data_IF_251828011322
#
_entry.id   IF_251828011322
#
_cell.length_a   1.000
_cell.length_b   1.000
_cell.length_c   1.000
_cell.angle_alpha   90.00
_cell.angle_beta   90.00
_cell.angle_gamma   90.00
#
_symmetry.space_group_name_H-M   'P 1'
#
loop_
_entity.id
_entity.type
_entity.pdbx_description
1 polymer ?
#
# COMPACT_ATOMS: atom_id res chain seq x y z
N UNK A 1 -5.35 6.65 12.03
CA UNK A 1 -5.93 5.93 10.52
C UNK A 1 -6.80 4.69 10.79
N UNK A 2 -6.67 3.74 11.77
CA UNK A 2 -7.77 3.07 11.85
C UNK A 2 -8.82 3.18 12.76
N UNK A 3 -8.56 3.92 13.51
CA UNK A 3 -9.26 4.27 14.07
C UNK A 3 -10.37 3.24 15.18
N UNK A 4 -11.18 3.43 15.18
CA UNK A 4 -12.00 1.92 15.91
C UNK A 4 -11.46 0.67 16.07
N UNK A 5 -11.15 -0.06 15.31
CA UNK A 5 -10.67 -1.04 14.59
C UNK A 5 -8.86 -1.67 15.96
N UNK A 6 -8.56 -0.14 15.83
CA UNK A 6 -6.97 -0.94 16.41
C UNK A 6 -7.50 0.11 18.48
N UNK A 7 -8.21 0.34 18.54
CA UNK A 7 -8.65 1.56 19.96
C UNK A 7 -8.20 0.63 20.94
N UNK A 8 -8.31 -0.67 20.98
CA UNK A 8 -8.15 -1.60 22.24
C UNK A 8 -7.18 -2.96 21.12
N UNK A 9 -6.66 -2.95 20.40
CA UNK A 9 -6.01 -3.67 19.77
C UNK A 9 -4.98 -3.65 18.90
N UNK A 10 -3.92 -4.27 18.84
CA UNK A 10 -2.69 -4.00 17.91
C UNK A 10 -3.11 -4.40 16.80
N UNK A 11 -1.96 -3.77 15.50
CA UNK A 11 -2.12 -3.74 13.91
C UNK A 11 -2.74 -5.11 13.62
N UNK A 12 -1.45 -5.82 13.66
CA UNK A 12 -1.51 -7.56 13.96
C UNK A 12 -2.44 -8.51 14.01
N UNK A 13 -3.30 -8.14 14.52
CA UNK A 13 -4.70 -8.99 15.27
C UNK A 13 -6.08 -8.36 14.05
N UNK A 14 -5.89 -7.03 13.27
CA UNK A 14 -6.92 -6.77 12.46
C UNK A 14 -7.01 -7.70 11.59
N UNK A 15 -8.02 -8.55 10.75
CA UNK A 15 -8.62 -9.33 10.25
C UNK A 15 -8.93 -8.89 8.50
N UNK A 16 -8.15 -9.83 7.97
CA UNK A 16 -8.49 -9.55 6.06
C UNK A 16 -9.19 -10.81 6.16
N UNK A 17 -11.04 -11.03 5.53
CA UNK A 17 -11.45 -12.26 5.36
C UNK A 17 -11.67 -12.74 6.35
N UNK A 18 -11.79 -12.56 7.82
CA UNK A 18 -11.78 -13.26 8.55
C UNK A 18 -10.97 -14.10 9.30
N UNK A 19 -9.64 -14.11 8.54
CA UNK A 19 -7.89 -14.33 9.20
C UNK A 19 -7.17 -13.26 9.71
N UNK A 20 -6.83 -13.12 10.90
CA UNK A 20 -5.85 -12.19 11.04
C UNK A 20 -4.64 -12.36 11.35
N UNK A 21 -4.07 -11.23 10.67
CA UNK A 21 -2.65 -10.87 9.95
C UNK A 21 -1.55 -11.78 10.66
N UNK A 22 -1.76 -11.69 12.31
CA UNK A 22 -0.51 -12.30 13.05
C UNK A 22 -1.13 -13.90 12.91
N UNK A 23 -2.03 -14.22 12.49
CA UNK A 23 -2.61 -15.75 12.01
C UNK A 23 -2.03 -16.30 11.35
N UNK A 24 -1.79 -15.25 10.21
CA UNK A 24 -1.18 -15.76 8.32
C UNK A 24 0.10 -15.92 8.85
N UNK A 25 1.01 -14.79 9.04
CA UNK A 25 2.41 -14.84 9.58
C UNK A 25 2.41 -16.30 10.10
N UNK A 26 2.15 -16.67 11.30
CA UNK A 26 2.46 -17.88 11.95
C UNK A 26 2.28 -19.40 11.38
N UNK A 27 1.22 -19.02 10.27
CA UNK A 27 0.81 -20.33 9.08
C UNK A 27 1.67 -20.21 8.52
N UNK A 28 1.75 -19.08 7.82
CA UNK A 28 3.32 -19.42 6.66
C UNK A 28 4.52 -19.35 7.47
N UNK A 29 4.87 -19.09 8.42
CA UNK A 29 6.47 -18.88 9.13
C UNK A 29 6.38 -20.36 9.51
N UNK A 30 5.20 -21.57 10.01
CA UNK A 30 5.36 -22.91 10.62
C UNK A 30 5.58 -23.97 9.45
N UNK A 31 5.25 -23.68 8.22
CA UNK A 31 5.85 -24.51 7.25
C UNK A 31 7.60 -24.49 7.18
N UNK A 32 8.48 -23.82 7.81
CA UNK A 32 9.97 -23.53 7.60
C UNK A 32 10.21 -23.99 9.08
N UNK A 33 11.71 -24.47 9.20
CA UNK A 33 12.14 -25.34 10.34
C UNK A 33 12.90 -24.39 10.63
N UNK A 34 11.96 -23.12 10.99
CA UNK A 34 12.51 -21.90 12.05
C UNK A 34 13.02 -22.67 13.82
N UNK A 35 14.23 -21.81 14.29
CA UNK A 35 14.64 -22.12 15.20
C UNK A 35 13.68 -21.57 16.54
N UNK A 36 13.22 -19.99 16.48
CA UNK A 36 12.30 -19.37 17.03
C UNK A 36 11.75 -18.41 16.31
N UNK A 37 10.63 -17.85 16.51
CA UNK A 37 9.66 -16.42 16.18
C UNK A 37 10.21 -15.28 17.39
N UNK A 38 10.64 -14.34 17.10
CA UNK A 38 10.79 -12.92 18.04
C UNK A 38 9.27 -12.04 17.74
N UNK A 39 8.78 -11.72 18.85
CA UNK A 39 7.70 -10.63 18.57
C UNK A 39 8.39 -9.51 19.45
N UNK A 40 8.16 -8.35 18.63
CA UNK A 40 8.62 -7.18 19.73
C UNK A 40 7.07 -6.46 19.92
N UNK A 41 6.79 -6.56 20.97
CA UNK A 41 4.74 -5.98 21.75
C UNK A 41 5.29 -4.91 22.21
N UNK A 42 4.74 -3.88 22.11
CA UNK A 42 4.30 -2.46 23.05
C UNK A 42 2.80 -2.78 23.40
N UNK A 43 1.70 -1.23 22.06
CA UNK A 43 0.74 -1.06 22.76
C UNK A 43 -0.14 -2.49 22.93
N UNK A 44 -1.13 -2.66 23.91
CA UNK A 44 -1.77 -4.04 23.52
C UNK A 44 -1.17 -5.60 23.69
N UNK A 45 0.36 -5.02 24.11
CA UNK A 45 1.50 -6.18 24.13
C UNK A 45 0.34 -7.69 24.78
N UNK A 46 0.26 -6.94 25.47
CA UNK A 46 -0.02 -8.95 26.56
C UNK A 46 -1.37 -9.54 25.81
N UNK A 47 -1.69 -8.52 25.72
CA UNK A 47 -3.43 -9.36 25.18
C UNK A 47 -2.63 -9.69 23.98
N UNK A 48 -1.85 -9.67 22.97
CA UNK A 48 -1.33 -10.52 21.59
C UNK A 48 -0.71 -12.00 22.46
N UNK A 49 0.29 -11.68 22.92
CA UNK A 49 0.85 -12.46 23.39
C UNK A 49 -0.25 -13.52 24.44
N UNK A 50 -1.04 -13.07 25.11
CA UNK A 50 -2.09 -14.16 25.88
C UNK A 50 -3.13 -14.86 24.46
N UNK A 51 -3.31 -14.17 23.54
CA UNK A 51 -3.96 -14.65 22.04
C UNK A 51 -2.95 -15.64 21.62
N UNK A 52 -1.27 -15.33 21.53
CA UNK A 52 -0.48 -16.29 20.99
C UNK A 52 -0.47 -17.49 21.54
N UNK A 53 -0.21 -17.21 22.85
CA UNK A 53 0.07 -18.60 24.16
C UNK A 53 -1.17 -19.37 23.87
N UNK A 54 -2.70 -19.02 23.98
CA UNK A 54 -3.66 -19.74 23.84
C UNK A 54 -3.74 -20.71 22.44
N UNK A 55 -3.32 -20.20 21.01
CA UNK A 55 -3.71 -20.51 20.01
C UNK A 55 -2.53 -21.20 19.09
N UNK A 56 -1.06 -21.31 19.90
CA UNK A 56 0.08 -21.19 19.20
C UNK A 56 0.87 -21.66 19.85
N UNK A 57 0.61 -22.54 21.01
CA UNK A 57 1.53 -23.74 21.92
C UNK A 57 3.20 -24.28 21.78
N UNK A 58 2.35 -24.82 20.12
CA UNK A 58 3.33 -25.99 19.15
C UNK A 58 5.00 -25.11 18.49
N UNK A 59 4.78 -23.27 18.54
CA UNK A 59 5.48 -22.73 18.12
C UNK A 59 6.38 -22.10 19.00
N UNK A 60 7.90 -22.32 18.93
CA UNK A 60 8.73 -21.88 19.64
C UNK A 60 8.49 -20.03 19.34
N UNK A 61 7.96 -19.01 20.25
CA UNK A 61 8.11 -18.12 20.27
C UNK A 61 8.23 -16.83 21.68
N UNK A 62 9.05 -16.04 21.32
CA UNK A 62 9.71 -15.18 22.05
C UNK A 62 9.46 -13.91 22.17
N UNK A 63 8.65 -13.11 23.15
CA UNK A 63 8.55 -12.12 23.31
C UNK A 63 9.07 -10.70 23.97
N UNK A 64 9.48 -9.57 22.99
CA UNK A 64 10.24 -8.43 23.32
C UNK A 64 9.32 -7.08 24.00
N UNK A 65 9.05 -7.04 24.71
CA UNK A 65 8.53 -5.80 25.26
C UNK A 65 9.15 -4.33 25.09
N UNK A 66 8.32 -3.43 24.29
CA UNK A 66 9.09 -2.25 24.21
C UNK A 66 8.52 -1.40 25.32
N UNK A 67 8.56 -1.31 26.37
CA UNK A 67 7.81 -0.45 27.21
C UNK A 67 7.62 1.18 27.26
N UNK A 68 8.26 1.62 26.23
CA UNK A 68 7.98 3.43 25.58
C UNK A 68 7.76 3.30 24.35
N UNK A 69 7.33 2.51 23.88
CA UNK A 69 6.63 2.35 22.15
C UNK A 69 5.54 3.68 21.57
N UNK A 70 5.43 3.95 22.72
CA UNK A 70 4.35 6.05 22.25
C UNK A 70 5.18 6.78 22.53
N UNK A 71 6.71 6.81 23.01
CA UNK A 71 7.40 7.59 22.83
C UNK A 71 8.50 7.49 21.61
N UNK A 72 8.88 6.26 21.05
CA UNK A 72 9.60 5.45 20.06
C UNK A 72 9.09 4.64 19.06
N UNK A 73 9.52 4.86 17.98
CA UNK A 73 9.67 4.35 16.63
C UNK A 73 10.42 3.07 16.36
N UNK A 74 9.97 2.24 15.05
CA UNK A 74 10.46 0.71 14.75
C UNK A 74 12.10 0.75 14.94
N UNK A 75 12.50 1.92 14.84
CA UNK A 75 14.55 1.75 15.26
C UNK A 75 14.35 1.28 16.96
N UNK A 76 13.41 1.65 17.33
CA UNK A 76 13.99 1.20 18.65
C UNK A 76 13.57 0.14 19.37
N UNK A 77 12.29 -0.32 18.64
CA UNK A 77 11.76 -1.77 18.70
C UNK A 77 13.07 -2.56 17.98
N UNK A 78 13.32 -2.48 17.26
CA UNK A 78 14.38 -3.47 16.71
C UNK A 78 15.78 -3.53 17.64
N UNK A 79 15.94 -2.30 17.89
CA UNK A 79 17.42 -2.33 18.83
C UNK A 79 17.59 -2.75 20.39
N UNK A 80 15.82 -3.40 20.94
CA UNK A 80 15.53 -3.91 22.09
C UNK A 80 15.54 -5.47 21.60
N UNK A 81 15.64 -6.17 20.48
CA UNK A 81 15.46 -7.18 20.09
C UNK A 81 17.25 -7.59 18.91
N UNK A 82 18.37 -6.60 19.17
CA UNK A 82 19.33 -7.27 18.47
C UNK A 82 20.21 -8.03 18.54
N UNK A 83 19.95 -8.85 19.69
CA UNK A 83 20.83 -9.88 20.34
C UNK A 83 20.22 -11.11 19.64
N UNK A 84 18.80 -11.11 19.13
CA UNK A 84 18.51 -12.20 18.39
C UNK A 84 19.26 -12.21 16.79
N UNK A 85 19.10 -10.88 15.99
CA UNK A 85 19.45 -10.55 14.90
C UNK A 85 20.87 -11.01 15.14
N UNK A 86 21.53 -10.82 16.13
CA UNK A 86 23.02 -10.72 16.29
C UNK A 86 23.66 -12.87 16.25
N UNK A 87 22.45 -13.33 16.64
CA UNK A 87 22.97 -14.32 17.04
C UNK A 87 22.55 -15.68 15.46
N UNK A 88 22.04 -15.14 14.75
CA UNK A 88 21.19 -16.12 14.00
C UNK A 88 21.08 -15.12 12.60
N UNK A 89 20.82 -16.10 10.89
CA UNK A 89 20.25 -15.39 10.20
C UNK A 89 18.76 -15.52 10.61
N UNK A 90 18.27 -13.82 9.73
CA UNK A 90 16.97 -13.47 10.29
C UNK A 90 16.00 -12.85 9.16
N UNK A 91 14.97 -13.05 9.06
CA UNK A 91 13.50 -12.60 8.22
C UNK A 91 12.92 -11.24 9.49
N UNK A 92 13.36 -10.16 9.18
CA UNK A 92 12.68 -9.29 9.88
C UNK A 92 11.35 -8.95 8.81
N UNK A 93 10.44 -8.40 9.59
CA UNK A 93 9.05 -8.40 8.84
C UNK A 93 8.27 -7.78 9.36
N UNK A 94 7.71 -6.70 8.88
CA UNK A 94 6.35 -5.80 10.10
C UNK A 94 5.47 -5.88 10.21
N UNK A 95 4.84 -5.95 11.19
CA UNK A 95 3.35 -6.90 11.53
C UNK A 95 1.87 -6.12 10.41
N UNK A 96 2.10 -5.63 9.94
CA UNK A 96 0.97 -4.54 9.31
C UNK A 96 0.63 -5.25 7.81
N UNK A 97 1.92 -5.66 7.20
CA UNK A 97 1.60 -6.12 5.55
C UNK A 97 0.34 -7.75 5.76
N UNK A 98 -0.02 -7.72 4.65
CA UNK A 98 -0.66 -9.38 4.03
C UNK A 98 0.15 -9.54 2.63
N UNK A 99 0.80 -11.14 2.60
CA UNK A 99 1.75 -11.61 1.64
C UNK A 99 0.94 -12.90 1.27
N UNK A 100 1.66 -12.90 0.01
CA UNK A 100 1.39 -14.83 -0.27
C UNK A 100 2.28 -14.96 -0.09
N UNK A 101 1.67 -16.86 0.01
CA UNK A 101 3.39 -17.55 0.71
C UNK A 101 4.43 -17.40 0.04
N UNK A 102 4.35 -17.60 -1.56
CA UNK A 102 5.70 -17.88 -2.39
C UNK A 102 6.61 -16.62 -2.43
N UNK A 103 6.37 -15.09 -1.61
CA UNK A 103 7.24 -14.53 -1.25
C UNK A 103 8.08 -14.87 -0.10
N UNK A 104 7.86 -15.23 0.67
CA UNK A 104 8.55 -16.18 1.96
C UNK A 104 9.85 -17.05 1.11
N UNK A 105 8.56 -18.09 0.00
CA UNK A 105 9.49 -18.98 -0.01
C UNK A 105 10.84 -18.36 -1.06
N UNK A 106 10.40 -17.21 -1.61
CA UNK A 106 11.29 -16.89 -2.49
C UNK A 106 12.39 -16.06 -1.88
N UNK A 107 12.46 -15.26 -0.71
CA UNK A 107 13.17 -14.96 -0.02
C UNK A 107 13.94 -16.25 0.73
N UNK A 108 13.44 -17.10 0.95
CA UNK A 108 14.78 -17.82 2.05
C UNK A 108 15.02 -18.90 1.20
N UNK A 109 14.77 -19.22 -0.56
CA UNK A 109 15.15 -19.73 -0.86
C UNK A 109 16.92 -19.35 -2.24
N UNK A 110 16.32 -17.81 -1.51
CA UNK A 110 17.75 -16.76 -2.64
C UNK A 110 18.75 -17.18 -1.98
N UNK A 111 20.10 -17.41 -3.00
CA UNK A 111 21.82 -17.07 -3.02
C UNK A 111 21.96 -16.62 -2.25
N UNK A 112 21.71 -14.84 -2.13
CA UNK A 112 21.93 -13.55 -1.85
C UNK A 112 21.87 -13.46 -0.15
N UNK A 113 22.50 -13.84 0.74
CA UNK A 113 22.33 -13.65 2.39
C UNK A 113 21.42 -12.62 2.88
N UNK A 114 21.73 -11.34 2.31
CA UNK A 114 21.08 -9.94 2.53
C UNK A 114 20.74 -9.36 1.43
N UNK A 115 19.13 -9.33 1.84
CA UNK A 115 18.14 -9.18 1.15
C UNK A 115 16.84 -8.21 1.74
N UNK A 116 16.55 -7.14 0.65
CA UNK A 116 15.15 -6.19 0.94
C UNK A 116 14.34 -6.87 0.07
N UNK A 117 13.49 -7.13 0.24
CA UNK A 117 12.14 -6.90 -0.50
C UNK A 117 11.52 -5.91 -1.23
N UNK A 118 11.39 -5.76 -2.68
CA UNK A 118 11.03 -5.10 -3.31
C UNK A 118 10.01 -4.62 -4.04
N UNK A 119 9.16 -3.44 -4.41
CA UNK A 119 8.25 -3.70 -5.38
C UNK A 119 8.10 -2.74 -6.19
N UNK A 120 7.96 -3.19 -7.58
CA UNK A 120 7.87 -1.60 -8.26
C UNK A 120 6.78 -0.90 -8.17
N UNK A 121 7.16 0.68 -7.78
CA UNK A 121 6.41 1.34 -7.30
C UNK A 121 5.71 1.67 -8.16
N UNK A 122 3.98 1.71 -7.61
CA UNK A 122 2.56 1.96 -8.08
C UNK A 122 1.91 3.49 -7.65
N UNK A 123 1.30 3.96 -7.94
CA UNK A 123 0.71 5.14 -7.35
C UNK A 123 -0.05 5.45 -5.96
N UNK A 124 -0.55 4.02 -5.83
CA UNK A 124 -1.03 3.59 -4.32
C UNK A 124 0.23 3.60 -3.15
N UNK A 125 1.34 3.45 -3.36
CA UNK A 125 2.52 2.85 -2.63
C UNK A 125 2.93 4.28 -1.66
N UNK A 126 3.02 4.47 -0.72
CA UNK A 126 3.11 5.40 0.34
C UNK A 126 4.38 4.84 1.19
N UNK A 127 5.19 5.68 1.61
CA UNK A 127 6.44 5.25 2.71
C UNK A 127 7.90 5.09 1.66
N UNK A 128 8.80 4.46 2.05
CA UNK A 128 10.46 4.39 2.03
C UNK A 128 10.08 3.62 0.42
N UNK A 129 11.03 4.84 -0.77
CA UNK A 129 11.43 4.10 -1.66
C UNK A 129 12.69 3.63 -1.89
N UNK A 130 12.96 3.20 -3.31
CA UNK A 130 14.82 2.38 -2.82
C UNK A 130 14.77 2.95 -4.77
N UNK A 131 15.90 3.03 -5.03
CA UNK A 131 16.61 3.09 -6.66
C UNK A 131 17.30 1.86 -6.25
N UNK A 132 17.22 1.01 -7.47
CA UNK A 132 18.60 0.09 -7.57
C UNK A 132 18.69 0.37 -9.48
N UNK A 133 20.50 -0.99 -9.26
CA UNK A 133 20.86 -0.97 -10.49
C UNK A 133 20.41 -2.39 -10.75
N UNK A 134 20.93 -2.41 -12.30
CA UNK A 134 20.79 -3.59 -12.42
C UNK A 134 21.28 -5.08 -12.13
N UNK A 135 22.57 -4.49 -10.98
CA UNK A 135 22.64 -5.90 -10.72
C UNK A 135 21.91 -6.00 -9.21
N UNK A 136 20.90 -5.21 -9.04
CA UNK A 136 19.83 -5.27 -7.75
C UNK A 136 20.36 -4.71 -6.67
N UNK A 137 21.66 -3.89 -6.69
CA UNK A 137 22.56 -3.31 -5.86
C UNK A 137 21.39 -2.03 -5.33
N UNK A 138 21.25 -1.75 -4.14
CA UNK A 138 20.07 -0.38 -3.82
C UNK A 138 21.48 0.55 -3.82
N UNK A 139 21.12 1.50 -4.84
CA UNK A 139 21.91 2.88 -4.66
C UNK A 139 21.21 3.59 -3.96
N UNK A 140 20.16 4.15 -3.10
CA UNK A 140 19.56 4.71 -2.47
C UNK A 140 18.42 4.63 -2.09
N UNK A 141 18.28 4.72 -0.75
CA UNK A 141 16.62 4.54 0.40
C UNK A 141 16.13 6.28 0.64
N UNK A 142 14.87 6.56 -0.74
CA UNK A 142 14.51 7.63 -0.44
C UNK A 142 12.93 7.52 0.48
N UNK A 143 13.25 8.68 1.54
CA UNK A 143 12.63 8.74 2.43
C UNK A 143 11.07 9.65 1.63
N UNK A 144 9.68 9.51 2.00
CA UNK A 144 8.40 10.17 1.47
C UNK A 144 8.69 11.41 1.50
N UNK A 145 9.66 12.13 1.90
CA UNK A 145 10.03 13.86 1.70
C UNK A 145 10.96 14.17 0.50
N UNK A 146 11.63 12.99 0.13
CA UNK A 146 12.45 12.95 -1.00
C UNK A 146 11.86 12.44 -2.10
N UNK A 147 10.90 11.96 -1.85
CA UNK A 147 10.26 11.22 -3.17
C UNK A 147 9.65 12.15 -4.55
N UNK A 148 10.10 12.44 -5.50
CA UNK A 148 10.21 13.53 -6.95
C UNK A 148 9.07 12.48 -7.77
N UNK A 149 7.89 12.62 -8.25
CA UNK A 149 6.71 12.42 -9.07
C UNK A 149 7.92 12.06 -10.61
N UNK A 150 8.69 12.63 -11.22
CA UNK A 150 9.46 12.83 -12.32
C UNK A 150 10.08 11.64 -12.07
N UNK A 151 10.41 11.12 -11.14
CA UNK A 151 11.49 10.07 -11.01
C UNK A 151 10.67 8.60 -10.52
N UNK A 152 9.64 8.67 -10.60
CA UNK A 152 8.53 7.45 -9.99
C UNK A 152 8.83 6.48 -10.95
N UNK A 153 9.14 6.26 -12.40
CA UNK A 153 9.80 5.18 -13.03
C UNK A 153 10.85 4.63 -12.53
N UNK A 154 11.65 5.08 -12.06
CA UNK A 154 12.82 4.36 -11.34
C UNK A 154 12.75 3.82 -10.13
N UNK A 155 11.83 3.59 -9.52
CA UNK A 155 11.52 3.73 -7.99
C UNK A 155 10.99 2.46 -7.33
N UNK A 156 11.25 1.63 -6.83
CA UNK A 156 10.75 0.64 -5.73
C UNK A 156 10.21 0.62 -4.50
N UNK A 157 9.37 0.02 -4.00
CA UNK A 157 8.84 0.57 -2.76
C UNK A 157 9.56 -0.80 -1.80
N UNK A 158 9.95 -0.56 -0.33
CA UNK A 158 10.39 -1.50 0.26
C UNK A 158 9.16 -2.48 0.77
N UNK A 159 8.90 -3.57 0.30
CA UNK A 159 8.23 -4.84 1.34
C UNK A 159 7.68 -4.61 2.74
N UNK A 160 8.81 -3.69 3.04
CA UNK A 160 9.36 -3.95 4.82
C UNK A 160 9.41 -5.43 5.20
N UNK A 161 9.79 -6.30 4.32
CA UNK A 161 10.44 -7.49 4.71
C UNK A 161 12.29 -7.79 4.57
N UNK A 162 12.64 -8.28 5.28
CA UNK A 162 14.32 -8.43 4.88
C UNK A 162 14.65 -9.90 5.25
N UNK A 163 15.53 -10.45 4.89
CA UNK A 163 16.55 -11.47 5.22
C UNK A 163 18.17 -10.45 5.61
N UNK A 164 18.55 -11.15 6.55
CA UNK A 164 19.88 -10.27 7.22
C UNK A 164 20.21 -11.44 7.50
N UNK A 165 21.82 -11.81 6.99
CA UNK A 165 22.84 -12.85 7.77
C UNK A 165 23.09 -12.71 9.10
N UNK A 166 23.30 -13.30 10.06
CA UNK A 166 23.78 -13.26 11.37
C UNK A 166 25.13 -11.96 10.92
N UNK A 167 25.87 -12.56 9.90
CA UNK A 167 27.55 -11.51 9.74
C UNK A 167 27.15 -10.25 9.41
N UNK A 168 25.70 -10.31 8.48
CA UNK A 168 25.62 -8.50 7.88
C UNK A 168 24.77 -8.00 9.36
N UNK A 169 24.03 -9.02 10.22
CA UNK A 169 23.54 -7.84 11.40
C UNK A 169 24.56 -7.19 12.67
N UNK A 170 25.69 -8.23 12.61
CA UNK A 170 26.51 -8.37 13.71
C UNK A 170 27.74 -7.31 13.28
N UNK A 171 28.17 -7.01 12.10
CA UNK A 171 29.20 -6.37 11.78
C UNK A 171 28.78 -5.01 10.93
N UNK A 172 27.90 -5.13 10.57
CA UNK A 172 27.10 -3.81 9.98
C UNK A 172 26.29 -3.39 10.36
N UNK A 173 24.73 -3.92 10.45
CA UNK A 173 23.37 -3.26 11.03
C UNK A 173 23.49 -2.86 12.26
N UNK A 174 23.87 -3.72 13.18
CA UNK A 174 23.66 -3.34 14.81
C UNK A 174 24.87 -1.88 15.22
N UNK A 175 25.57 -2.37 14.56
CA UNK A 175 26.88 -1.24 15.29
C UNK A 175 26.62 0.09 14.78
N UNK A 176 25.63 0.28 13.42
CA UNK A 176 25.10 1.38 12.77
C UNK A 176 23.72 1.55 13.61
N UNK A 177 22.68 0.60 14.20
CA UNK A 177 21.94 1.05 14.53
C UNK A 177 21.70 1.72 16.18
N UNK A 178 22.65 0.74 16.60
CA UNK A 178 23.14 1.26 17.98
C UNK A 178 24.01 2.80 18.17
N UNK A 179 24.54 2.79 17.32
CA UNK A 179 25.34 4.71 16.85
C UNK A 179 24.47 5.42 16.46
N UNK A 180 23.34 5.43 15.45
CA UNK A 180 21.93 5.98 14.90
C UNK A 180 20.92 6.29 16.19
N UNK A 181 20.92 5.63 17.02
CA UNK A 181 19.84 5.76 18.32
C UNK A 181 20.57 6.65 18.60
N UNK A 182 21.93 6.46 19.38
CA UNK A 182 22.47 7.16 20.18
C UNK A 182 22.60 8.72 19.38
N UNK A 183 22.76 9.32 18.28
CA UNK A 183 22.73 10.46 17.79
C UNK A 183 21.28 11.00 17.43
N UNK A 184 20.82 10.13 16.87
CA UNK A 184 19.55 11.11 16.21
C UNK A 184 18.12 10.63 17.17
N UNK A 185 18.47 9.57 18.55
CA UNK A 185 17.85 9.29 19.30
C UNK A 185 16.73 8.13 18.75
N UNK A 186 15.67 7.29 19.53
CA UNK A 186 14.98 6.45 19.16
C UNK A 186 13.42 6.97 18.49
N UNK A 187 13.13 7.82 18.27
CA UNK A 187 11.69 8.19 17.37
C UNK A 187 11.98 8.04 15.77
N UNK A 188 12.84 7.51 15.37
CA UNK A 188 13.28 7.44 13.89
C UNK A 188 12.52 5.93 12.92
N UNK A 189 12.72 5.60 11.96
CA UNK A 189 12.98 4.80 11.15
C UNK A 189 13.58 3.60 11.19
N UNK A 190 14.09 2.41 11.26
CA UNK A 190 15.36 1.00 11.03
C UNK A 190 15.80 1.70 9.69
N UNK A 191 14.86 1.58 8.57
CA UNK A 191 15.44 1.99 7.28
C UNK A 191 16.65 3.18 7.07
N UNK A 192 16.24 4.70 7.75
CA UNK A 192 17.10 5.60 8.05
C UNK A 192 19.15 4.54 8.11
N UNK A 193 19.12 3.99 8.65
CA UNK A 193 20.12 3.06 9.37
C UNK A 193 20.59 1.97 7.94
N UNK A 194 19.65 1.74 7.52
CA UNK A 194 19.70 0.86 6.07
C UNK A 194 20.05 1.91 4.78
N UNK A 195 19.66 3.42 4.68
CA UNK A 195 19.69 4.46 4.16
C UNK A 195 21.54 4.95 3.72
N UNK A 196 21.97 4.80 5.36
CA UNK A 196 23.37 5.30 5.74
C UNK A 196 24.38 4.27 5.30
N UNK A 197 23.97 2.66 5.71
CA UNK A 197 24.74 1.57 5.14
C UNK A 197 24.97 1.64 3.31
N UNK A 198 23.73 1.84 2.70
CA UNK A 198 23.52 1.30 1.37
C UNK A 198 24.89 2.66 0.47
N UNK A 199 24.91 3.52 1.39
CA UNK A 199 26.26 4.78 1.17
C UNK A 199 27.44 4.16 0.81
N UNK A 200 27.99 3.54 2.09
CA UNK A 200 29.49 2.38 2.20
C UNK A 200 28.96 1.73 0.81
N UNK A 201 30.64 1.40 0.34
CA UNK A 201 31.03 0.69 -0.91
C UNK A 201 30.94 -1.01 -1.14
N UNK A 202 30.61 -1.03 0.54
CA UNK A 202 31.00 -2.48 0.34
C UNK A 202 29.65 -3.04 1.21
N UNK A 203 28.47 -3.09 1.28
CA UNK A 203 27.07 -3.37 1.75
C UNK A 203 26.62 -4.30 1.14
N UNK A 204 26.38 -5.76 2.22
CA UNK A 204 26.13 -6.72 1.10
C UNK A 204 24.62 -7.37 0.53
N UNK A 205 23.64 -6.59 1.21
CA UNK A 205 22.45 -5.67 1.08
C UNK A 205 22.32 -5.79 -0.55
N UNK A 206 21.25 -6.31 -1.21
CA UNK A 206 20.47 -6.38 -2.39
C UNK A 206 19.01 -6.52 -2.36
N UNK A 207 18.79 -5.87 -3.71
CA UNK A 207 17.44 -5.75 -3.71
C UNK A 207 16.67 -7.09 -4.24
N UNK A 208 15.45 -7.49 -3.75
CA UNK A 208 14.67 -8.74 -4.49
C UNK A 208 13.39 -8.14 -4.59
N UNK A 209 13.34 -8.06 -6.48
CA UNK A 209 12.05 -7.15 -6.52
C UNK A 209 11.16 -8.76 -6.67
N UNK A 210 9.73 -8.56 -6.05
CA UNK A 210 8.81 -9.50 -6.27
C UNK A 210 7.85 -8.96 -7.67
N UNK A 211 7.59 -10.51 -8.00
CA UNK A 211 7.15 -10.11 -9.79
C UNK A 211 5.57 -10.39 -9.49
N UNK A 212 4.76 -10.86 -9.72
CA UNK A 212 3.11 -11.17 -9.68
C UNK A 212 2.41 -11.31 -8.22
N UNK A 213 3.52 -11.74 -7.59
CA UNK A 213 2.36 -11.83 -6.07
C UNK A 213 2.17 -11.18 -5.04
N UNK A 214 1.01 -11.62 -4.89
CA UNK A 214 0.36 -10.44 -4.02
C UNK A 214 1.05 -9.64 -2.30
N UNK A 215 0.97 -8.58 -2.44
CA UNK A 215 1.44 -8.10 -1.42
C UNK A 215 0.44 -6.79 -0.97
N UNK A 216 0.32 -6.06 0.62
CA UNK A 216 -0.01 -4.93 0.83
C UNK A 216 0.24 -4.78 2.23
N UNK A 217 0.43 -3.42 2.60
CA UNK A 217 0.39 -2.97 3.43
C UNK A 217 -0.54 -1.85 4.08
N UNK A 218 -1.05 -2.14 5.28
CA UNK A 218 -2.33 -2.14 5.53
C UNK A 218 -2.26 -0.44 6.78
N UNK A 219 -2.31 0.56 6.38
CA UNK A 219 -2.26 1.60 7.40
C UNK A 219 -3.14 2.38 7.29
N UNK A 220 -4.78 2.09 7.33
CA UNK A 220 -5.70 2.49 7.28
C UNK A 220 -7.05 1.89 6.83
N UNK A 221 -7.72 2.19 6.54
CA UNK A 221 -9.50 1.48 6.87
C UNK A 221 -9.99 1.03 5.01
N UNK A 222 -9.40 2.04 4.28
CA UNK A 222 -9.22 2.26 2.84
C UNK A 222 -8.04 1.00 2.40
N UNK A 223 -7.23 0.50 3.04
CA UNK A 223 -5.98 -0.42 2.65
C UNK A 223 -6.62 -1.72 3.46
N UNK A 224 -6.87 -1.87 4.16
CA UNK A 224 -7.87 -2.68 5.12
C UNK A 224 -9.14 -3.57 3.43
N UNK A 225 -9.88 -2.39 3.13
CA UNK A 225 -10.89 -3.16 2.25
C UNK A 225 -9.58 -3.46 0.74
N UNK A 226 -8.90 -2.84 0.30
CA UNK A 226 -8.22 -3.33 -0.81
C UNK A 226 -7.73 -4.47 -0.79
N UNK A 227 -7.13 -4.98 0.69
CA UNK A 227 -6.47 -5.99 1.07
C UNK A 227 -7.39 -6.95 1.15
N UNK A 228 -8.73 -6.62 1.79
CA UNK A 228 -9.81 -8.02 1.67
C UNK A 228 -10.33 -8.36 0.62
N UNK A 229 -10.52 -7.35 -0.73
CA UNK A 229 -10.45 -7.63 -1.60
C UNK A 229 -9.09 -8.16 -3.08
N UNK A 230 -8.03 -7.97 -2.14
CA UNK A 230 -6.91 -8.44 -2.84
C UNK A 230 -6.39 -9.93 -2.65
N UNK A 231 -7.16 -10.49 -0.98
CA UNK A 231 -7.28 -11.08 -0.94
C UNK A 231 -8.23 -12.32 -0.70
N UNK A 232 -9.55 -12.04 -1.77
CA UNK A 232 -10.39 -12.67 -1.38
C UNK A 232 -10.31 -13.95 -2.46
N UNK A 233 -10.90 -14.97 -1.96
CA UNK A 233 -11.36 -15.93 -3.06
C UNK A 233 -12.53 -15.74 -4.00
N UNK A 234 -11.74 -15.98 -5.65
CA UNK A 234 -12.06 -15.77 -6.84
C UNK A 234 -13.53 -15.54 -7.22
N UNK A 235 -14.41 -16.23 -6.16
CA UNK A 235 -16.22 -15.98 -6.49
C UNK A 235 -16.44 -15.21 -6.12
N UNK A 236 -15.85 -14.78 -4.64
CA UNK A 236 -15.99 -13.49 -4.23
C UNK A 236 -15.40 -12.42 -4.53
N UNK A 237 -14.72 -12.29 -5.14
CA UNK A 237 -13.27 -11.11 -6.01
C UNK A 237 -14.22 -10.09 -6.20
N UNK A 238 -14.99 -10.89 -7.35
CA UNK A 238 -15.97 -9.72 -8.66
C UNK A 238 -16.80 -9.35 -7.62
N UNK A 239 -18.15 -9.20 -6.61
CA UNK A 239 -18.68 -8.27 -5.87
C UNK A 239 -18.33 -7.93 -5.49
N UNK A 240 -17.11 -7.26 -4.35
CA UNK A 240 -16.23 -6.90 -3.89
C UNK A 240 -15.52 -5.54 -4.92
N UNK A 241 -15.39 -6.00 -5.66
CA UNK A 241 -14.60 -4.84 -7.02
C UNK A 241 -15.79 -3.83 -7.64
N UNK A 242 -16.92 -4.87 -7.79
CA UNK A 242 -18.82 -4.00 -7.96
C UNK A 242 -19.11 -3.46 -7.15
N UNK A 243 -18.97 -3.43 -5.75
CA UNK A 243 -19.70 -2.60 -4.40
C UNK A 243 -18.52 -1.23 -4.21
N UNK A 244 -17.09 -1.17 -4.77
CA UNK A 244 -16.47 0.27 -5.24
C UNK A 244 -16.85 0.44 -6.03
N UNK A 245 -17.86 0.40 -7.28
CA UNK A 245 -18.45 1.81 -7.96
C UNK A 245 -16.78 2.52 -8.58
N UNK A 246 -16.59 2.22 -8.39
CA UNK A 246 -14.51 3.44 -9.44
C UNK A 246 -13.59 2.50 -8.12
N UNK A 247 -13.08 4.14 -8.27
CA UNK A 247 -11.58 3.98 -7.55
C UNK A 247 -10.49 2.51 -8.14
N UNK A 248 -10.56 1.92 -8.99
CA UNK A 248 -9.81 0.84 -9.79
C UNK A 248 -8.41 1.11 -10.17
N UNK A 249 -8.15 2.41 -9.69
CA UNK A 249 -6.55 2.64 -10.32
C UNK A 249 -5.78 1.73 -9.03
N UNK A 250 -6.51 1.29 -7.64
CA UNK A 250 -5.59 1.27 -7.04
C UNK A 250 -5.66 -0.78 -7.18
N UNK A 251 -5.91 -1.14 -7.91
CA UNK A 251 -6.05 -2.52 -8.50
C UNK A 251 -5.04 -2.28 -10.19
N UNK A 252 -3.80 -1.91 -10.39
CA UNK A 252 -3.24 -1.71 -11.43
C UNK A 252 -3.70 -3.10 -12.17
N UNK A 253 -3.07 -4.46 -11.92
CA UNK A 253 -3.64 -5.87 -12.65
C UNK A 253 -4.69 -6.04 -12.88
N UNK A 254 -5.76 -5.24 -12.87
CA UNK A 254 -7.25 -5.45 -12.81
C UNK A 254 -7.10 -5.18 -14.64
N UNK A 255 -8.25 -5.98 -15.22
CA UNK A 255 -8.64 -5.50 -16.16
C UNK A 255 -10.25 -5.05 -16.43
N UNK A 256 -10.41 -4.12 -16.46
CA UNK A 256 -11.45 -3.05 -16.16
C UNK A 256 -12.34 -3.02 -17.82
N UNK A 257 -13.66 -3.60 -17.34
CA UNK A 257 -14.41 -3.63 -18.76
C UNK A 257 -15.70 -3.09 -18.60
N UNK A 258 -15.63 -2.44 -17.48
CA UNK A 258 -17.20 -2.20 -16.46
C UNK A 258 -17.26 -0.62 -16.99
N UNK A 259 -16.31 -0.10 -16.82
CA UNK A 259 -16.42 1.57 -17.19
C UNK A 259 -15.99 1.92 -18.07
N UNK A 260 -16.45 1.95 -19.46
CA UNK A 260 -15.99 2.04 -20.67
C UNK A 260 -15.72 3.90 -20.76
N UNK A 261 -14.58 4.01 -20.39
CA UNK A 261 -13.68 5.27 -20.77
C UNK A 261 -12.77 5.27 -21.81
N UNK A 262 -12.73 6.46 -22.53
CA UNK A 262 -12.15 6.35 -23.91
C UNK A 262 -10.49 6.71 -23.63
N UNK A 263 -9.72 5.74 -23.99
CA UNK A 263 -8.49 5.31 -23.50
C UNK A 263 -7.75 6.66 -24.14
N UNK A 264 -7.89 7.45 -25.61
CA UNK A 264 -7.33 8.01 -25.94
C UNK A 264 -7.34 9.77 -26.04
N UNK A 265 -8.47 9.75 -25.06
CA UNK A 265 -9.13 11.30 -24.37
C UNK A 265 -8.68 11.45 -23.10
N UNK A 266 -8.34 12.79 -22.63
CA UNK A 266 -7.93 13.88 -23.32
C UNK A 266 -6.47 13.43 -23.94
N UNK A 267 -6.15 14.46 -25.09
CA UNK A 267 -5.23 14.04 -25.96
C UNK A 267 -3.76 14.54 -24.93
N UNK A 268 -2.84 14.76 -25.70
CA UNK A 268 -1.53 15.50 -25.26
C UNK A 268 -1.70 16.58 -24.86
N UNK A 269 -2.00 17.32 -25.70
CA UNK A 269 -2.18 18.80 -25.68
C UNK A 269 -3.10 19.19 -24.45
N UNK A 270 -4.45 18.65 -24.18
CA UNK A 270 -5.57 18.79 -23.43
C UNK A 270 -4.82 19.23 -22.12
N UNK A 271 -4.07 17.50 -22.15
CA UNK A 271 -3.20 17.26 -20.17
C UNK A 271 -2.33 18.30 -20.34
N UNK A 272 -1.46 18.55 -21.15
CA UNK A 272 -0.36 19.47 -20.70
C UNK A 272 -0.91 20.98 -20.39
N UNK A 273 -2.31 21.49 -20.99
CA UNK A 273 -2.65 22.19 -20.87
C UNK A 273 -3.22 22.40 -19.47
N UNK A 274 -3.81 21.50 -19.41
CA UNK A 274 -4.50 21.53 -17.88
C UNK A 274 -3.76 21.60 -16.67
N UNK A 275 -2.59 20.78 -16.93
CA UNK A 275 -1.18 20.20 -15.97
C UNK A 275 -0.48 22.32 -15.72
N UNK A 276 -0.82 22.65 -17.03
CA UNK A 276 0.11 24.07 -16.78
C UNK A 276 -0.84 25.34 -15.95
N UNK A 277 -2.29 24.52 -16.10
CA UNK A 277 -3.40 25.89 -15.31
C UNK A 277 -3.70 25.36 -14.08
N UNK A 278 -3.44 24.48 -13.63
CA UNK A 278 -3.92 23.26 -12.56
C UNK A 278 -4.14 24.28 -11.00
N UNK A 279 -2.93 24.62 -10.88
CA UNK A 279 -3.25 25.71 -9.56
C UNK A 279 -4.78 26.48 -9.52
N UNK A 280 -4.58 27.54 -10.86
CA UNK A 280 -5.39 28.09 -10.78
C UNK A 280 -7.35 27.46 -11.02
N UNK A 281 -6.97 26.23 -12.01
CA UNK A 281 -8.17 25.45 -12.03
C UNK A 281 -8.35 24.96 -10.40
N UNK A 282 -7.68 24.51 -9.86
CA UNK A 282 -7.84 23.94 -8.29
C UNK A 282 -8.44 24.80 -7.47
N UNK A 283 -8.16 26.20 -7.32
CA UNK A 283 -8.16 27.18 -6.35
C UNK A 283 -9.59 27.56 -6.80
N UNK A 284 -10.14 28.10 -7.87
CA UNK A 284 -11.02 28.93 -8.65
C UNK A 284 -12.38 28.16 -8.67
N UNK A 285 -13.38 28.74 -8.22
CA UNK A 285 -14.94 28.32 -8.53
C UNK A 285 -14.89 28.04 -9.86
N UNK A 286 -15.34 26.80 -10.64
CA UNK A 286 -15.94 26.69 -12.50
C UNK A 286 -16.68 27.50 -12.59
N UNK A 287 -17.25 27.89 -14.10
CA UNK A 287 -17.78 28.51 -14.61
C UNK A 287 -19.25 28.23 -14.05
N UNK A 288 -19.89 28.93 -14.45
CA UNK A 288 -21.42 28.18 -14.14
C UNK A 288 -21.73 28.03 -15.56
N UNK A 289 -23.34 27.60 -15.15
CA UNK A 289 -23.68 26.61 -16.34
C UNK A 289 -24.03 27.23 -17.69
N UNK A 290 -24.74 28.53 -17.78
CA UNK A 290 -24.96 29.62 -18.98
C UNK A 290 -23.35 29.71 -19.38
N UNK A 291 -22.58 29.55 -19.00
CA UNK A 291 -21.37 30.16 -19.94
C UNK A 291 -20.61 28.48 -20.26
N UNK A 292 -21.11 27.53 -19.35
CA UNK A 292 -20.56 26.10 -20.68
C UNK A 292 -22.00 26.08 -21.41
N UNK A 293 -23.05 26.33 -21.75
CA UNK A 293 -23.66 26.02 -22.69
C UNK A 293 -23.54 27.37 -23.58
N UNK A 294 -22.87 28.38 -23.25
CA UNK A 294 -22.41 29.28 -24.60
C UNK A 294 -21.35 28.55 -25.07
N UNK A 295 -20.09 28.44 -24.25
CA UNK A 295 -19.13 27.74 -25.03
C UNK A 295 -19.17 26.19 -25.83
N UNK A 296 -20.22 25.35 -25.53
CA UNK A 296 -20.54 24.23 -25.73
C UNK A 296 -21.85 24.48 -27.54
N UNK A 297 -22.40 25.42 -26.84
CA UNK A 297 -23.65 26.22 -28.25
C UNK A 297 -22.18 26.67 -29.25
N UNK A 298 -21.22 27.37 -29.02
CA UNK A 298 -20.67 28.09 -30.51
C UNK A 298 -19.51 26.93 -30.70
N UNK A 299 -19.09 25.26 -29.78
CA UNK A 299 -18.77 24.78 -30.80
C UNK A 299 -19.10 23.58 -31.21
N UNK A 300 -20.51 23.49 -30.88
CA UNK A 300 -21.45 22.83 -31.83
C UNK A 300 -22.11 23.43 -32.59
N UNK A 301 -22.13 24.62 -33.04
CA UNK A 301 -22.95 25.28 -33.96
C UNK A 301 -24.52 25.60 -33.42
N UNK A 302 -24.95 25.23 -32.48
CA UNK A 302 -26.14 25.48 -31.48
C UNK A 302 -26.29 26.44 -30.80
N UNK A 303 -27.57 26.99 -30.83
CA UNK A 303 -27.81 27.64 -29.70
C UNK A 303 -27.89 27.67 -28.29
N UNK A 304 -27.15 28.21 -27.36
CA UNK A 304 -26.86 28.11 -26.14
C UNK A 304 -27.99 27.68 -25.12
N UNK A 305 -29.38 28.16 -25.52
CA UNK A 305 -30.22 27.60 -25.06
C UNK A 305 -31.00 26.46 -25.36
N UNK A 306 -30.41 25.05 -25.80
CA UNK A 306 -30.95 24.35 -26.10
C UNK A 306 -29.42 23.29 -26.13
N UNK A 307 -28.61 23.98 -25.32
CA UNK A 307 -27.49 23.09 -24.80
C UNK A 307 -27.54 23.09 -23.45
N UNK A 308 -27.38 21.97 -22.61
CA UNK A 308 -27.42 21.75 -20.98
C UNK A 308 -26.29 20.76 -21.05
N UNK A 309 -25.23 21.44 -19.70
CA UNK A 309 -23.84 20.45 -19.94
C UNK A 309 -23.94 20.71 -18.19
N UNK A 310 -23.84 18.64 -18.33
CA UNK A 310 -23.93 18.37 -16.98
C UNK A 310 -22.75 17.41 -16.44
N UNK A 311 -22.45 16.70 -15.26
CA UNK A 311 -21.52 16.38 -14.92
C UNK A 311 -21.46 14.61 -14.70
N UNK A 312 -21.65 14.47 -16.22
CA UNK A 312 -21.44 12.87 -16.66
C UNK A 312 -23.44 12.51 -16.96
N UNK A 313 -23.41 11.49 -17.55
CA UNK A 313 -25.17 10.93 -18.32
C UNK A 313 -25.73 11.05 -17.13
N UNK A 314 -25.45 10.48 -16.12
CA UNK A 314 -26.15 10.27 -15.00
C UNK A 314 -26.87 11.39 -14.29
N UNK A 315 -26.36 12.43 -14.06
CA UNK A 315 -26.82 13.44 -13.86
C UNK A 315 -27.75 14.09 -14.61
N UNK A 316 -27.66 13.82 -16.10
CA UNK A 316 -28.32 14.88 -16.96
C UNK A 316 -29.57 13.45 -17.06
N UNK A 317 -29.55 12.23 -16.92
CA UNK A 317 -30.68 11.04 -17.01
C UNK A 317 -31.98 11.34 -16.08
N UNK A 318 -30.58 11.48 -14.80
CA UNK A 318 -32.20 11.97 -13.63
C UNK A 318 -33.07 13.35 -14.15
N UNK A 319 -31.73 14.55 -14.32
CA UNK A 319 -32.72 15.65 -14.58
C UNK A 319 -34.02 15.17 -15.15
N UNK A 320 -33.46 14.57 -16.29
CA UNK A 320 -35.24 14.27 -17.68
C UNK A 320 -35.78 13.46 -17.16
N UNK A 321 -35.76 12.64 -16.13
CA UNK A 321 -36.37 11.80 -15.84
C UNK A 321 -37.48 12.17 -14.38
N UNK A 322 -36.50 13.20 -13.93
CA UNK A 322 -37.65 14.11 -12.73
C UNK A 322 -38.40 14.61 -13.79
N UNK A 323 -38.04 15.37 -14.63
CA UNK A 323 -38.86 16.54 -14.80
C UNK A 323 -40.20 16.30 -16.33
N UNK A 324 -39.37 15.49 -16.82
CA UNK A 324 -40.00 14.65 -18.30
C UNK A 324 -40.80 13.90 -18.14
N UNK A 325 -40.65 13.26 -16.80
CA UNK A 325 -41.80 12.16 -17.12
C UNK A 325 -42.98 12.09 -16.37
N UNK A 326 -44.24 11.71 -16.32
CA UNK A 326 -45.59 10.96 -16.05
C UNK A 326 -45.45 10.14 -14.97
N UNK A 327 -44.17 9.61 -14.46
CA UNK A 327 -44.66 8.39 -13.40
C UNK A 327 -44.12 7.09 -14.01
N UNK A 328 -44.29 6.77 -15.69
CA UNK A 328 -43.43 5.93 -16.73
C UNK A 328 -42.58 6.09 -17.59
N UNK A 329 -41.82 5.05 -17.52
CA UNK A 329 -40.96 5.61 -18.31
C UNK A 329 -40.41 4.00 -18.72
N UNK A 330 -40.57 3.89 -20.21
CA UNK A 330 -39.81 2.10 -20.77
C UNK A 330 -38.22 2.48 -20.99
N UNK A 331 -37.71 1.68 -20.80
CA UNK A 331 -36.31 1.69 -20.96
C UNK A 331 -35.78 -0.04 -21.80
N UNK A 332 -34.92 -0.52 -22.53
CA UNK A 332 -34.31 -1.36 -23.36
C UNK A 332 -33.90 -2.46 -22.42
N UNK A 333 -34.06 -3.43 -21.81
CA UNK A 333 -33.50 -3.81 -21.42
C UNK A 333 -32.38 -5.50 -21.86
N UNK A 334 -31.20 -5.68 -21.75
CA UNK A 334 -30.35 -5.04 -20.63
C UNK A 334 -29.81 -3.51 -21.29
N UNK A 335 -29.88 -2.55 -20.03
CA UNK A 335 -29.24 -0.95 -20.10
C UNK A 335 -28.69 -0.18 -19.16
N UNK A 336 -28.41 0.70 -19.44
CA UNK A 336 -27.48 1.61 -18.59
C UNK A 336 -27.89 1.62 -16.62
N UNK A 337 -27.64 1.36 -15.95
CA UNK A 337 -27.91 0.94 -14.79
C UNK A 337 -28.72 2.43 -14.17
N UNK A 338 -28.73 3.41 -14.45
CA UNK A 338 -29.00 4.99 -14.38
C UNK A 338 -30.24 5.38 -14.63
N UNK A 339 -30.83 3.81 -15.58
CA UNK A 339 -32.20 4.53 -16.13
C UNK A 339 -33.25 3.94 -15.35
N UNK A 340 -32.82 2.94 -14.02
CA UNK A 340 -33.91 1.75 -13.84
C UNK A 340 -33.87 2.68 -12.64
N UNK A 341 -32.49 3.38 -12.16
CA UNK A 341 -32.15 3.73 -10.65
C UNK A 341 -32.81 5.36 -10.25
#
# INVERSE_FOLDING_TARGET
RLGELTKNNTKCMLEVNGVRLIDRYLRQLSKYSLDRIVIVVGYEGQKLIDYIHANYSDINIEFVNNPIYDKTNNIYSLALAKDYLCADDTILMESDLIVEDGIIDKLLNHTDKDLALVAKYEQWMDGTMVRIDDNRRILQFIPKAGFRYEEADDYYKTVNIYKFSREFSSKQYIPFLEAYCKVMGNNEYYEQVLSVLTLLQNTTLRALPIGNEKWYEIDDVQDLDIASTLFSEDKNRFQLYHKRYGGFWRFPKLLDFCYLVNPFFPNKRMRDEIRNNFDILLESYPSGMGVNSLLAGKYFGIKQDYVVVGNGAAELIKVVMEEHTNGRVGVIFPTFDEYPN
#
